data_IF_553120534618
#
_entry.id   IF_553120534618
#
_cell.length_a   1.000
_cell.length_b   1.000
_cell.length_c   1.000
_cell.angle_alpha   90.00
_cell.angle_beta   90.00
_cell.angle_gamma   90.00
#
_symmetry.space_group_name_H-M   'P 1'
#
loop_
_entity.id
_entity.type
_entity.pdbx_description
1 polymer ?
#
# COMPACT_ATOMS: atom_id res chain seq x y z
N UNK A 1 5.85 6.13 17.13
CA UNK A 1 5.20 5.58 15.76
C UNK A 1 5.87 6.90 15.04
N UNK A 2 6.41 6.72 13.83
CA UNK A 2 7.18 7.56 12.62
C UNK A 2 5.32 7.95 12.53
N UNK A 3 5.87 9.71 12.14
CA UNK A 3 4.47 10.23 11.86
C UNK A 3 4.63 10.62 10.00
N UNK A 4 3.54 10.28 9.34
CA UNK A 4 3.98 10.27 7.66
C UNK A 4 3.95 12.09 7.76
N UNK A 5 5.02 13.09 7.75
CA UNK A 5 5.17 14.09 7.55
C UNK A 5 4.52 14.61 5.88
N UNK A 6 4.14 15.54 5.65
CA UNK A 6 3.79 16.46 4.36
C UNK A 6 4.28 15.94 3.60
N UNK A 7 5.79 15.93 3.12
CA UNK A 7 7.16 15.46 2.68
C UNK A 7 6.58 13.97 2.16
N UNK A 8 6.90 13.04 2.88
CA UNK A 8 6.70 11.56 2.75
C UNK A 8 5.22 11.22 2.49
N UNK A 9 4.08 12.45 2.99
CA UNK A 9 2.68 12.07 1.75
C UNK A 9 2.78 12.80 0.35
N UNK A 10 3.63 13.38 0.14
CA UNK A 10 3.48 13.87 -1.33
C UNK A 10 4.49 12.57 -2.02
N UNK A 11 5.64 12.40 -1.32
CA UNK A 11 5.88 11.00 -2.19
C UNK A 11 5.34 9.94 -2.76
N UNK A 12 4.61 9.47 -1.39
CA UNK A 12 3.86 8.28 -1.14
C UNK A 12 2.69 8.66 -2.25
N UNK A 13 1.68 9.58 -2.36
CA UNK A 13 0.67 10.22 -3.64
C UNK A 13 1.22 10.29 -4.68
N UNK A 14 2.17 10.85 -4.74
CA UNK A 14 2.76 11.19 -6.33
C UNK A 14 3.28 9.85 -6.91
N UNK A 15 4.25 9.04 -6.50
CA UNK A 15 4.63 8.17 -7.16
C UNK A 15 4.43 7.17 -6.76
N UNK A 16 4.91 5.65 -7.43
CA UNK A 16 4.52 4.86 -7.46
C UNK A 16 5.44 4.04 -6.08
N UNK A 17 4.89 3.14 -5.50
CA UNK A 17 5.24 2.43 -4.44
C UNK A 17 5.44 0.92 -4.21
N UNK A 18 6.68 0.59 -3.88
CA UNK A 18 7.00 -0.91 -3.89
C UNK A 18 6.49 -1.17 -3.17
N UNK A 19 5.45 -2.35 -2.46
CA UNK A 19 5.29 -2.96 -1.39
C UNK A 19 5.38 -4.90 -1.33
N UNK A 20 6.40 -4.51 -0.33
CA UNK A 20 6.89 -5.80 0.33
C UNK A 20 6.39 -6.42 0.97
N UNK A 21 5.99 -8.19 1.25
CA UNK A 21 5.11 -8.92 1.93
C UNK A 21 6.23 -9.99 2.09
N UNK A 22 5.62 -10.65 2.98
CA UNK A 22 6.58 -12.17 3.29
C UNK A 22 5.23 -13.59 3.48
N UNK A 23 5.46 -14.05 2.85
CA UNK A 23 4.89 -15.72 3.66
C UNK A 23 4.78 -16.37 4.51
N UNK A 24 4.26 -17.16 5.18
CA UNK A 24 4.20 -18.04 6.40
C UNK A 24 6.06 -18.91 5.84
N UNK A 25 6.29 -19.05 5.08
CA UNK A 25 7.62 -19.63 4.89
C UNK A 25 8.96 -18.61 4.84
N UNK A 26 8.85 -17.75 4.81
CA UNK A 26 9.89 -16.70 4.85
C UNK A 26 10.11 -16.20 3.70
N UNK A 27 9.27 -16.82 2.56
CA UNK A 27 9.35 -16.26 1.14
C UNK A 27 9.13 -15.00 0.81
N UNK A 28 9.76 -13.88 0.34
CA UNK A 28 10.06 -12.62 -0.43
C UNK A 28 8.50 -12.15 -1.10
N UNK A 29 7.89 -11.46 -1.25
CA UNK A 29 7.23 -10.86 -2.45
C UNK A 29 7.17 -9.06 -2.75
N UNK A 30 7.11 -9.15 -3.24
CA UNK A 30 6.93 -7.60 -4.21
C UNK A 30 5.95 -6.88 -4.97
N UNK A 31 5.55 -6.12 -4.98
CA UNK A 31 4.38 -5.56 -5.67
C UNK A 31 5.03 -3.99 -6.09
N UNK A 32 4.60 -3.81 -7.45
CA UNK A 32 4.35 -2.25 -7.46
C UNK A 32 2.93 -1.56 -7.32
N UNK A 33 2.87 -0.77 -6.67
CA UNK A 33 1.44 0.30 -6.48
C UNK A 33 1.19 1.13 -6.81
N UNK A 34 0.77 1.17 -8.64
CA UNK A 34 0.22 2.21 -8.91
C UNK A 34 -0.08 3.84 -8.30
N UNK A 35 -0.42 3.51 -7.03
CA UNK A 35 -1.65 4.22 -6.60
C UNK A 35 -1.74 4.57 -4.90
N UNK A 36 -1.24 4.69 -4.29
CA UNK A 36 -1.18 4.81 -2.36
C UNK A 36 -1.88 5.96 -1.76
N UNK A 37 -2.91 6.17 -0.97
CA UNK A 37 -3.46 7.24 -0.45
C UNK A 37 -2.84 7.34 1.40
N UNK A 38 -3.03 8.26 1.67
CA UNK A 38 -2.36 8.68 2.59
C UNK A 38 -4.27 9.30 3.74
N UNK A 39 -4.63 8.26 4.19
CA UNK A 39 -5.79 8.27 4.91
C UNK A 39 -6.05 8.83 6.47
N UNK A 40 -4.68 8.67 7.52
CA UNK A 40 -4.51 9.22 8.51
C UNK A 40 -2.97 9.64 8.77
N UNK A 41 -2.58 10.43 10.00
CA UNK A 41 -1.39 10.57 10.23
C UNK A 41 -0.32 9.52 9.98
N UNK A 42 -0.61 8.04 10.07
CA UNK A 42 -0.12 6.13 10.44
C UNK A 42 -0.94 5.75 9.55
N UNK A 43 -1.70 5.88 8.42
CA UNK A 43 -2.31 4.98 7.60
C UNK A 43 -1.99 5.16 6.77
N UNK A 44 -1.10 4.61 5.57
CA UNK A 44 -1.67 4.31 3.99
C UNK A 44 -2.71 3.29 3.38
N UNK A 45 -3.35 3.93 2.56
CA UNK A 45 -4.63 2.93 2.28
C UNK A 45 -4.10 2.50 0.74
N UNK A 46 -3.93 1.43 0.21
CA UNK A 46 -3.47 0.46 -1.05
C UNK A 46 -4.54 -0.26 -1.68
N UNK A 47 -4.55 -0.53 -2.85
CA UNK A 47 -6.10 -0.94 -3.61
C UNK A 47 -5.67 -2.03 -4.14
N UNK A 48 -5.93 -3.52 -3.83
CA UNK A 48 -5.78 -4.51 -4.50
C UNK A 48 -6.42 -4.66 -6.11
N UNK A 49 -5.37 -4.29 -6.64
CA UNK A 49 -5.85 -4.60 -8.43
C UNK A 49 -4.58 -6.15 -8.56
N UNK A 50 -5.22 -6.82 -8.57
CA UNK A 50 -4.26 -8.20 -9.04
C UNK A 50 -3.25 -8.55 -7.43
N UNK A 51 -3.18 -8.14 -6.93
CA UNK A 51 -2.27 -8.40 -5.85
C UNK A 51 -2.80 -9.84 -5.29
N UNK A 52 -2.93 -10.67 -5.68
CA UNK A 52 -3.04 -12.21 -5.51
C UNK A 52 -2.01 -12.87 -3.94
N UNK A 53 -0.74 -12.52 -4.34
CA UNK A 53 0.34 -13.22 -3.52
C UNK A 53 0.08 -12.27 -2.26
N UNK A 54 0.37 -10.90 -2.65
CA UNK A 54 0.09 -10.12 -1.46
C UNK A 54 -1.23 -10.17 -0.35
N UNK A 55 -2.36 -10.35 -0.66
CA UNK A 55 -3.39 -10.87 -0.13
C UNK A 55 -3.31 -12.24 0.56
N UNK A 56 -2.56 -13.52 -0.13
CA UNK A 56 -2.68 -14.53 0.37
C UNK A 56 -1.45 -14.38 1.29
N UNK A 57 -0.20 -13.75 1.49
CA UNK A 57 0.97 -13.17 2.25
C UNK A 57 -0.24 -12.75 3.70
N UNK A 58 -0.86 -11.91 3.21
CA UNK A 58 -1.58 -11.08 4.77
C UNK A 58 -1.87 -11.59 5.32
N UNK A 59 -2.70 -13.24 4.93
CA UNK A 59 -3.77 -14.58 5.72
C UNK A 59 -2.28 -14.98 6.38
N UNK A 60 -1.12 -14.72 6.19
CA UNK A 60 0.09 -15.32 7.22
C UNK A 60 0.63 -14.19 7.87
N UNK A 61 0.82 -13.55 7.69
CA UNK A 61 1.47 -12.38 8.02
C UNK A 61 1.19 -10.75 7.90
N UNK A 62 0.72 -10.06 8.93
CA UNK A 62 0.41 -8.98 8.81
C UNK A 62 1.62 -7.83 8.57
N UNK A 63 2.72 -7.91 8.64
CA UNK A 63 3.96 -7.44 8.50
C UNK A 63 4.24 -6.94 6.66
N UNK A 64 4.53 -5.96 6.83
CA UNK A 64 5.13 -5.23 5.60
C UNK A 64 6.13 -4.30 5.51
N UNK A 65 6.81 -3.78 4.47
CA UNK A 65 7.68 -2.95 4.14
C UNK A 65 7.26 -2.17 2.82
N UNK A 66 7.12 -0.89 2.51
CA UNK A 66 6.66 0.36 1.69
C UNK A 66 7.93 0.99 1.62
N UNK A 67 8.40 0.65 0.50
CA UNK A 67 9.38 1.51 0.05
C UNK A 67 8.74 2.77 -1.21
N UNK A 68 9.42 4.27 -1.33
CA UNK A 68 8.79 4.78 -2.17
C UNK A 68 10.11 6.14 -2.65
N UNK A 69 10.19 6.07 -3.82
CA UNK A 69 11.51 7.37 -4.06
C UNK A 69 10.67 8.38 -5.49
N UNK A 70 11.35 9.19 -5.05
CA UNK A 70 11.09 10.28 -6.27
C UNK A 70 12.12 10.70 -8.03
N UNK A 71 11.54 11.07 -8.84
CA UNK A 71 12.45 11.15 -9.81
C UNK A 71 14.33 11.78 -9.69
N UNK A 72 14.03 12.78 -8.34
CA UNK A 72 15.10 12.95 -8.01
C UNK A 72 15.83 11.96 -6.79
N UNK A 73 15.89 11.31 -6.52
CA UNK A 73 15.90 10.09 -5.64
C UNK A 73 15.86 9.97 -4.06
N UNK A 74 15.13 11.04 -4.18
CA UNK A 74 14.67 11.22 -2.51
C UNK A 74 13.16 10.23 -2.09
N UNK A 75 14.17 9.37 -1.13
CA UNK A 75 13.48 7.71 -1.06
C UNK A 75 12.78 7.83 0.57
N UNK A 76 11.87 7.24 0.91
CA UNK A 76 11.34 6.64 2.38
C UNK A 76 11.10 5.32 2.18
N UNK A 77 10.97 4.84 3.29
CA UNK A 77 10.78 3.67 4.08
C UNK A 77 9.76 3.44 5.02
N UNK A 78 8.99 2.61 4.65
CA UNK A 78 7.75 2.74 6.11
C UNK A 78 8.16 0.92 6.49
N UNK A 79 7.84 0.86 7.70
CA UNK A 79 7.82 -0.84 7.74
C UNK A 79 6.44 -0.49 9.14
N UNK A 80 5.94 -1.42 8.75
CA UNK A 80 4.34 -1.46 9.92
C UNK A 80 3.78 -2.91 9.67
N UNK A 81 2.39 -3.05 9.66
CA UNK A 81 1.37 -4.03 9.47
C UNK A 81 -0.11 -3.47 8.37
N UNK A 82 0.00 -4.48 7.36
CA UNK A 82 -1.02 -4.13 6.66
C UNK A 82 -2.89 -5.36 7.52
N UNK A 83 -3.66 -4.48 6.93
CA UNK A 83 -4.80 -4.94 7.55
C UNK A 83 -5.82 -5.32 5.67
N UNK A 84 -6.44 -6.49 5.66
CA UNK A 84 -7.58 -6.17 4.15
C UNK A 84 -8.88 -6.28 4.61
N UNK A 85 -9.34 -5.07 4.13
CA UNK A 85 -10.49 -5.22 3.96
C UNK A 85 -11.49 -5.29 2.38
N UNK A 86 -12.33 -6.12 2.57
CA UNK A 86 -13.50 -7.14 1.45
C UNK A 86 -14.43 -6.38 0.93
N UNK A 87 -15.15 -5.40 2.56
CA UNK A 87 -16.03 -4.46 3.10
C UNK A 87 -15.76 -3.06 4.15
N UNK A 88 -16.72 -2.57 3.72
CA UNK A 88 -16.73 -1.64 4.95
C UNK A 88 -16.26 0.06 4.57
N UNK A 89 -16.29 0.63 5.04
CA UNK A 89 -15.63 2.32 4.38
C UNK A 89 -14.55 2.37 3.82
N UNK A 90 -13.59 1.86 3.58
CA UNK A 90 -12.49 1.78 3.35
C UNK A 90 -12.48 0.81 1.60
N UNK A 91 -13.29 -0.17 1.56
CA UNK A 91 -13.63 -0.46 0.37
C UNK A 91 -14.51 0.04 -0.61
N UNK A 92 -15.23 0.87 0.28
CA UNK A 92 -16.27 2.05 -0.66
C UNK A 92 -15.69 3.44 -1.16
N UNK A 93 -14.34 3.84 -0.36
CA UNK A 93 -13.45 4.72 -0.47
C UNK A 93 -12.54 4.04 -2.42
N UNK A 94 -12.16 3.31 -1.96
CA UNK A 94 -11.32 2.41 -3.04
C UNK A 94 -11.95 2.44 -4.12
N UNK A 95 -13.85 1.79 -3.92
CA UNK A 95 -14.41 2.14 -5.50
C UNK A 95 -14.81 2.71 -6.00
N UNK A 96 -14.74 3.92 -5.37
CA UNK A 96 -15.68 5.29 -5.28
C UNK A 96 -14.39 6.30 -6.57
N UNK A 97 -12.58 5.84 -6.25
CA UNK A 97 -11.75 6.46 -6.64
C UNK A 97 -11.35 6.48 -7.98
N UNK A 98 -11.34 7.37 -8.86
CA UNK A 98 -10.92 7.98 -10.43
C UNK A 98 -10.02 6.82 -10.60
N UNK A 99 -9.01 6.62 -9.54
CA UNK A 99 -7.68 5.91 -10.27
C UNK A 99 -7.78 4.55 -10.71
N UNK A 100 -9.27 3.90 -9.65
CA UNK A 100 -9.75 2.65 -9.58
C UNK A 100 -10.62 2.25 -10.98
N UNK A 101 -11.16 3.27 -11.51
CA UNK A 101 -12.40 2.81 -12.33
C UNK A 101 -12.50 1.69 -13.58
N UNK A 102 -11.16 1.60 -14.31
CA UNK A 102 -11.04 0.84 -15.24
C UNK A 102 -10.69 -0.83 -14.05
N UNK A 103 -10.20 -0.66 -12.86
CA UNK A 103 -9.76 -1.69 -12.42
C UNK A 103 -10.50 -2.79 -11.56
N UNK A 104 -10.38 -3.54 -10.66
CA UNK A 104 -11.21 -4.94 -9.94
C UNK A 104 -11.33 -3.92 -8.28
N UNK A 105 -10.34 -2.98 -8.19
CA UNK A 105 -10.83 -2.22 -6.92
C UNK A 105 -10.78 -3.16 -5.56
N UNK A 106 -10.15 -4.59 -5.25
CA UNK A 106 -10.89 -5.35 -4.66
C UNK A 106 -10.53 -5.03 -2.70
#
# INVERSE_FOLDING_TARGET
MVKITPEVKKIIEENPVALATVDGKCKPNVNVVSFAKIVAQDKVLITDNYMKQTRENLASSSDVCLAVWDKDWNGYKLVGQAKYFKEGEWKKFVEEMPENKDFPAK
#
